data_IF_678143715941
#
_entry.id   IF_678143715941
#
_cell.length_a   1.000
_cell.length_b   1.000
_cell.length_c   1.000
_cell.angle_alpha   90.00
_cell.angle_beta   90.00
_cell.angle_gamma   90.00
#
_symmetry.space_group_name_H-M   'P 1'
#
loop_
_entity.id
_entity.type
_entity.pdbx_description
1 polymer ?
#
# COMPACT_ATOMS: atom_id res chain seq x y z
N UNK A 1 10.03 -24.93 -8.90
CA UNK A 1 10.65 -23.40 -8.66
C UNK A 1 9.22 -22.47 -8.41
N UNK A 2 9.83 -22.46 -7.00
CA UNK A 2 8.80 -21.78 -5.94
C UNK A 2 8.45 -20.54 -6.52
N UNK A 3 7.60 -19.99 -7.12
CA UNK A 3 7.54 -18.51 -8.12
C UNK A 3 7.47 -17.71 -6.80
N UNK A 4 8.73 -17.29 -5.90
CA UNK A 4 8.71 -16.12 -4.82
C UNK A 4 7.88 -14.85 -5.20
N UNK A 5 7.98 -14.29 -6.78
CA UNK A 5 7.04 -13.51 -7.18
C UNK A 5 5.83 -13.70 -7.03
N UNK A 6 5.07 -14.80 -7.12
CA UNK A 6 3.75 -15.39 -7.19
C UNK A 6 3.15 -14.97 -5.52
N UNK A 7 4.09 -15.32 -4.80
CA UNK A 7 4.18 -15.53 -3.04
C UNK A 7 3.81 -14.04 -2.35
N UNK A 8 5.04 -13.58 -3.06
CA UNK A 8 4.69 -11.86 -2.95
C UNK A 8 3.81 -10.90 -3.41
N UNK A 9 3.27 -11.49 -4.32
CA UNK A 9 1.42 -10.87 -4.84
C UNK A 9 0.85 -11.12 -4.37
N UNK A 10 0.56 -12.56 -3.75
CA UNK A 10 -0.25 -13.35 -2.75
C UNK A 10 -0.08 -12.82 -1.54
N UNK A 11 0.99 -12.67 -1.03
CA UNK A 11 1.04 -11.96 0.24
C UNK A 11 0.75 -11.07 0.46
N UNK A 12 1.35 -9.80 -0.53
CA UNK A 12 0.77 -8.25 -0.86
C UNK A 12 -0.70 -7.95 -0.27
N UNK A 13 -1.37 -9.04 -1.37
CA UNK A 13 -2.55 -8.97 -1.12
C UNK A 13 -3.67 -9.32 0.15
N UNK A 14 -2.96 -10.06 0.73
CA UNK A 14 -3.54 -11.03 2.23
C UNK A 14 -2.95 -9.93 3.16
N UNK A 15 -1.64 -9.07 3.16
CA UNK A 15 -1.27 -8.07 4.01
C UNK A 15 -1.75 -6.95 4.22
N UNK A 16 -2.08 -6.34 3.13
CA UNK A 16 -2.69 -5.63 2.33
C UNK A 16 -3.96 -5.10 1.94
N UNK A 17 -4.76 -5.14 2.89
CA UNK A 17 -6.37 -4.90 2.45
C UNK A 17 -6.47 -2.95 2.61
N UNK A 18 -7.25 -3.07 1.21
CA UNK A 18 -7.51 -1.81 0.82
C UNK A 18 -9.29 -1.77 1.29
N UNK A 19 -8.90 -0.36 2.16
CA UNK A 19 -10.52 0.65 2.62
C UNK A 19 -11.17 0.97 1.38
N UNK A 20 -12.73 1.78 1.46
CA UNK A 20 -12.76 2.08 0.74
C UNK A 20 -12.80 3.69 0.46
N UNK A 21 -11.60 4.08 1.63
CA UNK A 21 -11.16 5.58 1.86
C UNK A 21 -9.93 6.05 0.52
N UNK A 22 -10.61 7.17 -0.11
CA UNK A 22 -9.84 7.54 -1.29
C UNK A 22 -9.59 9.02 -0.76
N UNK A 23 -8.42 9.36 -0.77
CA UNK A 23 -7.51 10.71 -1.05
C UNK A 23 -7.10 11.19 -2.15
N UNK A 24 -7.43 12.52 -2.68
CA UNK A 24 -6.61 12.79 -3.84
C UNK A 24 -5.55 13.41 -3.83
N UNK A 25 -5.35 13.78 -1.76
CA UNK A 25 -4.44 14.64 -2.16
C UNK A 25 -3.12 14.04 -0.58
N UNK A 26 -2.25 13.34 -0.28
CA UNK A 26 -1.21 13.37 1.01
C UNK A 26 -0.21 14.75 0.92
N UNK A 27 -0.78 14.55 2.22
CA UNK A 27 0.09 15.99 3.00
C UNK A 27 1.75 15.69 2.69
N UNK A 28 2.25 16.43 3.20
CA UNK A 28 3.35 16.24 2.47
C UNK A 28 4.87 15.39 3.77
N UNK A 29 3.69 14.84 5.32
CA UNK A 29 4.52 14.48 5.84
C UNK A 29 4.46 13.20 5.72
N UNK A 30 3.84 12.73 4.88
CA UNK A 30 3.94 11.23 4.06
C UNK A 30 5.21 10.53 3.67
N UNK A 31 5.87 9.63 4.12
CA UNK A 31 6.78 8.79 4.12
C UNK A 31 6.68 7.53 2.91
N UNK A 32 7.34 7.22 1.91
CA UNK A 32 7.64 6.03 0.96
C UNK A 32 8.12 5.37 1.28
N UNK A 33 7.47 4.00 2.13
CA UNK A 33 7.63 2.63 2.16
C UNK A 33 7.56 1.41 1.31
N UNK A 34 8.50 0.90 1.31
CA UNK A 34 8.44 -0.39 0.23
C UNK A 34 8.23 -1.57 1.12
N UNK A 35 6.59 -2.67 1.22
CA UNK A 35 6.26 -3.57 1.60
C UNK A 35 6.20 -5.19 0.58
N UNK A 36 7.01 -5.69 1.32
CA UNK A 36 6.95 -6.78 0.04
C UNK A 36 6.88 -6.77 -1.03
N UNK A 37 7.88 -5.32 -1.93
CA UNK A 37 7.81 -5.08 -2.93
C UNK A 37 6.83 -3.90 -3.49
N UNK A 38 6.04 -3.80 -3.00
CA UNK A 38 4.82 -2.73 -3.09
C UNK A 38 5.11 -1.69 -2.45
N UNK A 39 5.00 -0.46 -3.11
CA UNK A 39 5.71 1.04 -2.56
C UNK A 39 4.33 1.89 -1.86
N UNK A 40 4.31 2.08 -0.81
CA UNK A 40 3.03 2.59 -0.65
C UNK A 40 3.66 3.74 0.33
N UNK A 41 2.36 4.83 0.75
CA UNK A 41 3.07 6.33 1.37
C UNK A 41 2.44 5.64 2.82
N UNK A 42 3.52 5.71 4.05
CA UNK A 42 2.81 5.97 5.20
C UNK A 42 2.75 7.69 5.76
N UNK A 43 1.78 7.75 5.95
CA UNK A 43 1.28 8.87 6.96
C UNK A 43 0.70 9.00 8.07
N UNK A 44 1.55 9.00 9.47
CA UNK A 44 1.30 8.93 10.57
C UNK A 44 1.03 7.68 11.25
N UNK A 45 0.15 7.16 10.49
CA UNK A 45 -0.46 5.66 11.33
C UNK A 45 -1.31 5.02 10.21
N UNK A 46 -1.48 5.42 9.24
CA UNK A 46 -2.32 4.85 7.95
C UNK A 46 -1.14 5.18 6.42
N UNK A 47 -1.87 3.76 5.89
CA UNK A 47 -0.47 3.30 4.61
C UNK A 47 -2.01 4.00 3.59
N UNK A 48 -1.01 4.38 2.58
CA UNK A 48 -1.96 4.76 1.62
C UNK A 48 -1.03 3.89 0.29
N UNK A 49 -2.31 3.33 -1.17
CA UNK A 49 -1.69 3.19 -1.93
C UNK A 49 -1.77 4.06 -3.37
N UNK A 50 -0.78 4.62 -4.05
CA UNK A 50 -1.20 5.31 -5.14
C UNK A 50 -2.12 4.29 -6.33
N UNK A 51 -3.64 4.67 -6.78
CA UNK A 51 -4.38 4.26 -7.71
C UNK A 51 -5.39 5.44 -8.33
N UNK A 52 -4.74 5.06 -9.50
CA UNK A 52 -5.19 6.03 -10.23
C UNK A 52 -5.27 7.49 -10.11
N UNK A 53 -4.08 8.09 -10.09
CA UNK A 53 -3.79 9.75 -9.26
C UNK A 53 -4.81 9.70 -8.44
N UNK A 54 -5.08 9.21 -7.41
CA UNK A 54 -5.83 9.28 -6.31
C UNK A 54 -4.96 8.06 -5.48
N UNK A 55 -5.20 8.20 -3.98
CA UNK A 55 -4.19 7.25 -3.15
C UNK A 55 -5.73 6.76 -2.43
N UNK A 56 -5.28 5.46 -1.89
CA UNK A 56 -6.37 4.93 -1.10
C UNK A 56 -5.69 4.07 -0.01
N UNK A 57 -6.48 4.76 1.38
CA UNK A 57 -5.73 4.27 2.42
C UNK A 57 -6.10 2.65 2.42
N UNK A 58 -4.77 1.79 2.62
CA UNK A 58 -4.69 0.56 2.89
C UNK A 58 -4.10 -0.38 4.51
N UNK A 59 -4.80 -1.15 4.92
CA UNK A 59 -4.68 -1.75 6.49
C UNK A 59 -3.88 -2.33 6.41
N UNK A 60 -2.52 -2.56 6.76
CA UNK A 60 -1.75 -3.70 7.12
C UNK A 60 -1.83 -4.53 8.08
N UNK A 61 -2.08 -5.98 7.84
CA UNK A 61 -2.25 -7.19 9.04
C UNK A 61 -1.30 -7.90 8.76
#
# INVERSE_FOLDING_TARGET
PGSVAGVARRTTRRTIRRSTIYVNRLPAACVTTSINGTVLWHCGSSYYQPYQGRYVIVYIH
#
